data_IF_796387575650
#
_entry.id   IF_796387575650
#
_cell.length_a   1.000
_cell.length_b   1.000
_cell.length_c   1.000
_cell.angle_alpha   90.00
_cell.angle_beta   90.00
_cell.angle_gamma   90.00
#
_symmetry.space_group_name_H-M   'P 1'
#
loop_
_entity.id
_entity.type
_entity.pdbx_description
1 polymer ?
#
# COMPACT_ATOMS: atom_id res chain seq x y z
N UNK A 1 -8.63 37.41 24.39
CA UNK A 1 -7.61 36.49 24.40
C UNK A 1 -6.15 36.40 25.73
N UNK A 2 -6.45 35.02 25.94
CA UNK A 2 -5.55 34.00 26.48
C UNK A 2 -4.06 33.94 26.41
N UNK A 3 -2.72 34.05 26.51
CA UNK A 3 -1.58 33.62 25.90
C UNK A 3 -1.73 32.10 25.76
N UNK A 4 -1.47 31.39 24.54
CA UNK A 4 -1.45 30.04 24.67
C UNK A 4 -0.29 29.69 25.37
N UNK A 5 -0.12 28.75 26.47
CA UNK A 5 1.73 27.99 27.04
C UNK A 5 2.19 27.28 25.90
N UNK A 6 3.83 27.45 25.84
CA UNK A 6 4.28 26.57 24.75
C UNK A 6 3.83 24.89 25.23
N UNK A 7 4.04 24.23 24.31
CA UNK A 7 3.89 22.81 24.01
C UNK A 7 4.95 22.20 24.67
N UNK A 8 4.24 21.03 25.67
CA UNK A 8 6.34 20.41 25.89
C UNK A 8 6.39 19.96 24.92
N UNK A 9 7.80 19.34 24.75
CA UNK A 9 7.97 18.33 24.02
C UNK A 9 7.93 17.10 24.50
N UNK A 10 6.58 16.57 23.23
CA UNK A 10 6.48 15.05 22.96
C UNK A 10 7.65 14.33 23.25
N UNK A 11 7.48 12.91 24.04
CA UNK A 11 8.39 11.97 24.24
C UNK A 11 8.72 11.61 22.99
N UNK A 12 10.05 10.82 22.86
CA UNK A 12 10.38 9.68 21.91
C UNK A 12 9.44 9.45 21.21
N UNK A 13 8.86 8.94 20.24
CA UNK A 13 8.31 8.20 19.55
C UNK A 13 8.75 6.70 19.59
N UNK A 14 8.28 5.80 19.80
CA UNK A 14 8.85 4.35 19.83
C UNK A 14 9.26 4.26 18.74
N UNK A 15 10.81 3.45 17.94
CA UNK A 15 10.84 3.72 16.60
C UNK A 15 10.47 2.17 16.15
N UNK A 16 9.45 3.09 15.22
CA UNK A 16 8.57 1.64 14.18
C UNK A 16 9.70 0.52 13.92
N UNK A 17 9.09 -0.42 14.38
CA UNK A 17 9.68 -1.47 14.02
C UNK A 17 10.16 -1.47 12.51
N UNK A 18 11.72 -2.07 12.28
CA UNK A 18 12.21 -1.93 11.01
C UNK A 18 11.49 -2.98 10.54
N UNK A 19 11.08 -2.71 9.46
CA UNK A 19 10.56 -3.13 8.27
C UNK A 19 11.30 -4.82 8.25
N UNK A 20 10.53 -5.93 7.91
CA UNK A 20 11.88 -6.67 7.92
C UNK A 20 11.62 -6.55 6.24
N UNK A 21 12.79 -7.02 5.43
CA UNK A 21 13.33 -6.62 4.33
C UNK A 21 12.55 -7.66 3.31
N UNK A 22 12.06 -7.29 2.35
CA UNK A 22 10.88 -7.73 1.64
C UNK A 22 11.50 -8.18 -0.06
N UNK A 23 12.04 -9.20 -0.64
CA UNK A 23 12.56 -9.22 -1.61
C UNK A 23 11.08 -10.33 -2.06
N UNK A 24 10.40 -9.50 -3.20
CA UNK A 24 9.35 -9.29 -4.21
C UNK A 24 9.82 -10.86 -4.92
N UNK A 25 11.40 -11.37 -5.28
CA UNK A 25 11.83 -12.30 -6.32
C UNK A 25 11.80 -13.61 -5.40
N UNK A 26 11.65 -13.37 -4.18
CA UNK A 26 11.43 -14.70 -3.31
C UNK A 26 10.11 -15.48 -3.09
N UNK A 27 9.28 -14.89 -3.52
CA UNK A 27 7.47 -15.38 -3.41
C UNK A 27 7.34 -16.20 -4.63
N UNK A 28 7.01 -16.88 -4.40
CA UNK A 28 6.71 -17.84 -5.54
C UNK A 28 5.00 -17.97 -5.72
N UNK A 29 4.89 -17.83 -7.01
CA UNK A 29 3.70 -17.59 -7.61
C UNK A 29 2.60 -18.27 -7.98
N UNK A 30 2.09 -19.33 -6.76
CA UNK A 30 1.01 -20.68 -7.10
C UNK A 30 0.09 -20.26 -7.82
N UNK A 31 -0.62 -19.07 -8.33
CA UNK A 31 -2.11 -19.36 -8.95
C UNK A 31 -1.80 -19.62 -10.22
N UNK A 32 -2.70 -20.06 -10.87
CA UNK A 32 -2.88 -20.57 -12.62
C UNK A 32 -2.61 -19.49 -13.58
N UNK A 33 -2.08 -19.88 -14.77
CA UNK A 33 -1.90 -18.09 -15.81
C UNK A 33 -3.41 -17.96 -15.92
N UNK A 34 -4.74 -18.09 -15.66
CA UNK A 34 -5.83 -17.56 -15.89
C UNK A 34 -6.28 -16.87 -14.40
N UNK A 35 -5.94 -17.37 -13.63
CA UNK A 35 -6.10 -16.23 -12.47
C UNK A 35 -5.01 -15.74 -12.45
N UNK A 36 -4.25 -15.53 -12.58
CA UNK A 36 -3.03 -14.07 -12.82
C UNK A 36 -3.75 -13.35 -13.90
N UNK A 37 -4.22 -13.71 -14.91
CA UNK A 37 -5.29 -12.98 -16.48
C UNK A 37 -6.29 -12.23 -15.21
N UNK A 38 -7.21 -12.75 -14.50
CA UNK A 38 -8.36 -12.02 -13.40
C UNK A 38 -7.95 -11.32 -12.61
N UNK A 39 -6.81 -11.67 -12.06
CA UNK A 39 -6.11 -10.41 -11.31
C UNK A 39 -5.79 -9.08 -12.29
N UNK A 40 -4.86 -9.33 -13.49
CA UNK A 40 -5.01 -8.12 -13.64
C UNK A 40 -5.74 -7.62 -14.57
N UNK A 41 -7.34 -8.04 -15.15
CA UNK A 41 -8.69 -7.67 -14.94
C UNK A 41 -9.03 -6.78 -14.11
N UNK A 42 -9.07 -7.50 -12.74
CA UNK A 42 -9.52 -7.07 -11.79
C UNK A 42 -8.54 -5.68 -10.96
N UNK A 43 -7.39 -5.44 -11.53
CA UNK A 43 -6.37 -4.51 -10.85
C UNK A 43 -6.71 -3.79 -11.94
N UNK A 44 -6.95 -3.13 -13.09
CA UNK A 44 -7.12 -2.62 -13.94
C UNK A 44 -8.65 -1.68 -13.33
N UNK A 45 -9.37 -1.85 -13.02
CA UNK A 45 -10.88 -1.33 -12.18
C UNK A 45 -9.75 -0.22 -10.93
N UNK A 46 -9.33 -0.63 -10.25
CA UNK A 46 -8.55 0.10 -9.12
C UNK A 46 -7.03 1.32 -10.22
N UNK A 47 -7.04 0.67 -11.38
CA UNK A 47 -6.48 2.29 -11.76
C UNK A 47 -7.02 3.66 -11.69
N UNK A 48 -6.24 4.61 -10.93
CA UNK A 48 -6.87 6.37 -11.30
C UNK A 48 -5.71 6.94 -11.95
N UNK A 49 -4.84 6.17 -12.70
CA UNK A 49 -4.13 7.07 -13.73
C UNK A 49 -4.57 7.47 -14.71
N UNK A 50 -4.69 8.83 -15.12
CA UNK A 50 -5.57 9.78 -16.26
C UNK A 50 -5.39 9.28 -17.54
N UNK A 51 -4.06 7.97 -17.52
CA UNK A 51 -3.43 7.59 -18.60
C UNK A 51 -3.81 6.16 -19.30
N UNK A 52 -4.57 5.67 -18.12
CA UNK A 52 -4.95 4.15 -18.14
C UNK A 52 -3.72 3.52 -17.99
N UNK A 53 -2.39 3.70 -17.08
CA UNK A 53 -1.21 3.27 -17.26
C UNK A 53 -1.29 1.65 -16.90
N UNK A 54 -2.15 1.37 -16.37
CA UNK A 54 -2.50 -0.02 -15.00
C UNK A 54 -1.33 0.16 -13.75
N UNK A 55 -1.74 1.38 -13.13
CA UNK A 55 -1.08 1.36 -11.87
C UNK A 55 -1.81 1.71 -11.21
N UNK A 56 -1.27 1.90 -9.55
CA UNK A 56 -2.07 2.55 -8.59
C UNK A 56 -1.24 2.55 -7.65
N UNK A 57 -1.59 3.48 -6.91
CA UNK A 57 -0.96 4.09 -5.73
C UNK A 57 -0.43 3.21 -4.70
N UNK A 58 0.64 3.50 -3.51
CA UNK A 58 0.92 2.66 -2.47
C UNK A 58 -0.57 2.64 -1.30
N UNK A 59 -1.04 3.77 -1.41
CA UNK A 59 -2.18 3.40 -0.87
C UNK A 59 -3.79 2.99 -1.01
N UNK A 60 -3.13 2.74 -2.21
CA UNK A 60 -5.04 1.54 -2.60
C UNK A 60 -4.06 0.10 -2.61
N UNK A 61 -3.24 -0.33 -2.17
CA UNK A 61 -2.73 -2.06 -2.33
C UNK A 61 -3.57 -2.37 -1.17
N UNK A 62 -3.78 -2.06 0.24
CA UNK A 62 -5.23 -2.61 0.88
C UNK A 62 -6.18 -2.92 0.39
N UNK A 63 -6.71 -2.02 -0.23
CA UNK A 63 -8.23 -1.70 -0.60
C UNK A 63 -8.35 -2.92 -1.94
N UNK A 64 -7.22 -2.88 -2.67
CA UNK A 64 -6.97 -4.40 -4.24
C UNK A 64 -7.09 -5.13 -3.42
N UNK A 65 -5.90 -5.92 -2.42
CA UNK A 65 -6.08 -7.30 -1.67
C UNK A 65 -7.14 -7.35 -1.36
N UNK A 66 -8.06 -6.67 -0.63
CA UNK A 66 -8.93 -7.14 0.43
C UNK A 66 -10.35 -7.28 -0.63
N UNK A 67 -10.55 -6.73 -2.06
CA UNK A 67 -11.14 -6.93 -2.93
C UNK A 67 -11.01 -8.05 -4.45
N UNK A 68 -9.82 -8.89 -4.01
CA UNK A 68 -9.67 -9.60 -4.75
C UNK A 68 -9.23 -10.74 -4.34
#
# INVERSE_FOLDING_TARGET
>A
PKPAAPAAPKPPEPERPKTPEFDPTSVTLEFTPEQIEDFKDAFQLFDRTPASEMKITYAQCGDLIRAL
#
